data_IF_477401242669
#
_entry.id   IF_477401242669
#
_cell.length_a   1.000
_cell.length_b   1.000
_cell.length_c   1.000
_cell.angle_alpha   90.00
_cell.angle_beta   90.00
_cell.angle_gamma   90.00
#
_symmetry.space_group_name_H-M   'P 1'
#
loop_
_entity.id
_entity.type
_entity.pdbx_description
1 polymer ?
#
# COMPACT_ATOMS: atom_id res chain seq x y z
N UNK A 1 2.41 7.99 1.22
CA UNK A 1 0.92 6.84 1.58
C UNK A 1 -0.27 7.59 0.89
N UNK A 2 -0.48 6.69 0.22
CA UNK A 2 -2.02 7.30 -0.45
C UNK A 2 -2.93 8.07 0.76
N UNK A 3 -3.70 9.23 0.44
CA UNK A 3 -4.51 9.99 1.65
C UNK A 3 -5.61 10.67 0.35
N UNK A 4 -6.14 9.49 -0.46
CA UNK A 4 -6.97 10.40 -1.00
C UNK A 4 -8.35 10.70 -1.02
N UNK A 5 -9.24 9.79 -0.16
CA UNK A 5 -10.31 9.79 0.61
C UNK A 5 -10.42 10.47 1.65
N UNK A 6 -9.26 10.84 2.58
CA UNK A 6 -9.17 11.57 3.76
C UNK A 6 -9.84 10.40 5.16
N UNK A 7 -10.01 9.71 4.84
CA UNK A 7 -10.77 8.67 5.83
C UNK A 7 -9.54 8.65 7.35
N UNK A 8 -10.32 8.40 7.97
CA UNK A 8 -9.06 7.95 9.35
C UNK A 8 -9.01 6.38 9.50
N UNK A 9 -8.10 6.24 10.07
CA UNK A 9 -7.28 4.53 9.74
C UNK A 9 -8.48 3.65 10.02
N UNK A 10 -9.86 3.98 10.83
CA UNK A 10 -10.66 3.11 11.05
C UNK A 10 -11.38 2.66 10.21
N UNK A 11 -11.54 3.90 9.11
CA UNK A 11 -12.68 3.60 8.09
C UNK A 11 -11.87 3.23 6.41
N UNK A 12 -10.49 3.44 6.60
CA UNK A 12 -9.89 3.06 5.35
C UNK A 12 -9.87 1.81 4.66
N UNK A 13 -10.15 0.65 5.43
CA UNK A 13 -10.91 -1.02 4.69
C UNK A 13 -11.97 -0.44 3.79
N UNK A 14 -12.71 0.57 3.39
CA UNK A 14 -13.81 0.91 2.94
C UNK A 14 -13.14 1.82 1.54
N UNK A 15 -12.00 2.36 1.87
CA UNK A 15 -11.23 3.56 0.49
C UNK A 15 -11.66 2.04 -0.57
N UNK A 16 -11.27 3.39 -1.84
CA UNK A 16 -11.50 2.90 -3.02
C UNK A 16 -10.00 1.88 -3.29
N UNK A 17 -9.74 0.97 -3.81
CA UNK A 17 -8.46 -0.19 -3.88
C UNK A 17 -7.93 0.90 -5.68
N UNK A 18 -6.77 0.88 -6.00
CA UNK A 18 -5.77 1.39 -6.99
C UNK A 18 -5.67 0.09 -8.29
N UNK A 19 -5.89 0.21 -9.20
CA UNK A 19 -5.32 -0.83 -10.18
C UNK A 19 -4.65 0.26 -10.75
N UNK A 20 -3.18 -0.36 -11.12
CA UNK A 20 -2.42 -0.05 -12.29
C UNK A 20 -1.78 -1.13 -13.03
N UNK A 21 -1.49 -0.31 -14.08
CA UNK A 21 -0.94 -1.03 -14.95
C UNK A 21 0.55 -0.72 -15.62
N UNK A 22 1.39 -1.30 -15.46
CA UNK A 22 2.74 -1.14 -16.20
C UNK A 22 2.63 -1.08 -17.63
N UNK A 23 2.65 -0.14 -18.28
CA UNK A 23 2.81 0.24 -19.85
C UNK A 23 4.31 0.68 -20.14
N UNK A 24 4.66 0.75 -19.65
CA UNK A 24 6.11 0.79 -19.66
C UNK A 24 7.00 -0.42 -20.81
N UNK A 25 8.39 -0.46 -20.80
CA UNK A 25 9.16 -1.16 -21.35
C UNK A 25 10.18 -2.26 -20.03
N UNK A 26 10.32 -1.35 -18.47
CA UNK A 26 10.74 -2.24 -17.66
C UNK A 26 10.23 -2.30 -15.99
N UNK A 27 10.93 -3.27 -15.53
CA UNK A 27 10.15 -3.68 -13.93
C UNK A 27 9.63 -2.17 -13.44
N UNK A 28 8.30 -2.37 -13.03
CA UNK A 28 8.15 -1.70 -11.76
C UNK A 28 8.06 -2.81 -10.35
N UNK A 29 8.13 -1.86 -8.90
CA UNK A 29 7.63 -2.69 -8.30
C UNK A 29 6.99 -1.61 -6.99
N UNK A 30 5.91 -3.07 -7.03
CA UNK A 30 5.42 -2.15 -5.21
C UNK A 30 6.14 -2.95 -4.41
N UNK A 31 6.69 -1.83 -3.92
CA UNK A 31 7.32 -2.19 -2.40
C UNK A 31 5.76 -2.48 -0.93
N UNK A 32 5.57 -3.08 0.24
CA UNK A 32 4.35 -3.38 0.91
C UNK A 32 4.55 -3.60 2.09
N UNK A 33 4.25 -3.52 3.03
CA UNK A 33 3.95 -4.12 4.17
C UNK A 33 2.44 -4.61 4.41
N UNK A 34 2.64 -6.05 4.20
CA UNK A 34 1.45 -6.82 3.89
C UNK A 34 0.68 -7.26 4.92
N UNK A 35 0.04 -5.83 5.53
CA UNK A 35 -1.11 -5.56 6.65
C UNK A 35 -1.69 -4.73 6.54
N UNK A 36 -2.91 -4.65 6.80
CA UNK A 36 -4.20 -3.67 6.66
C UNK A 36 -3.83 -2.56 8.09
N UNK A 37 -3.61 -1.40 7.80
CA UNK A 37 -3.29 -0.32 8.85
C UNK A 37 -4.00 -0.51 9.98
N UNK A 38 -5.55 -1.16 10.11
CA UNK A 38 -6.06 -1.41 11.38
C UNK A 38 -5.50 -2.73 12.05
N UNK A 39 -5.15 -3.65 11.22
CA UNK A 39 -4.25 -4.32 11.76
C UNK A 39 -2.71 -3.97 12.77
N UNK A 40 -2.29 -3.12 11.68
CA UNK A 40 -0.80 -2.63 11.92
C UNK A 40 -1.08 -1.70 13.77
N UNK A 41 -2.63 -0.56 13.68
CA UNK A 41 -2.89 -0.36 14.88
C UNK A 41 -2.54 -1.43 16.07
N UNK A 42 -3.65 -2.50 15.80
CA UNK A 42 -3.85 -3.45 16.45
C UNK A 42 -3.14 -4.03 17.53
N UNK A 43 -2.17 -4.68 16.59
CA UNK A 43 -0.25 -4.34 16.73
C UNK A 43 0.52 -3.88 17.52
N UNK A 44 0.24 -2.54 17.45
CA UNK A 44 0.87 -1.52 18.39
C UNK A 44 0.10 -1.48 19.78
N UNK A 45 -1.12 -1.74 19.74
CA UNK A 45 -1.56 -1.76 20.93
C UNK A 45 -1.58 -2.80 21.87
N UNK A 46 -1.32 -3.96 21.23
CA UNK A 46 -1.16 -5.46 21.75
C UNK A 46 -0.10 -5.54 22.45
N UNK A 47 1.43 -4.43 21.91
CA UNK A 47 2.56 -4.88 22.65
C UNK A 47 3.11 -3.17 22.95
N UNK A 48 1.70 -2.70 23.69
CA UNK A 48 2.06 -1.73 24.56
C UNK A 48 1.95 -0.18 23.97
N UNK A 49 2.27 -0.23 22.95
CA UNK A 49 2.54 0.97 22.23
C UNK A 49 0.97 1.96 21.68
N UNK A 50 -0.16 2.15 22.42
CA UNK A 50 -1.08 2.63 21.63
C UNK A 50 -0.84 4.18 20.92
N UNK A 51 -1.55 3.86 20.09
CA UNK A 51 -1.48 5.26 19.01
C UNK A 51 -2.43 5.79 20.09
N UNK A 52 -2.56 7.56 19.89
CA UNK A 52 -3.11 8.47 20.13
C UNK A 52 -4.33 8.69 19.76
N UNK A 53 -5.51 8.99 19.31
CA UNK A 53 -6.31 9.12 18.61
C UNK A 53 -6.53 10.35 17.87
N UNK A 54 -6.41 10.08 16.43
CA UNK A 54 -6.45 11.04 15.50
C UNK A 54 -5.35 11.08 14.56
N UNK A 55 -4.25 9.59 15.27
CA UNK A 55 -2.79 9.77 14.63
C UNK A 55 -3.06 9.35 12.58
N UNK A 56 -2.03 10.11 12.18
CA UNK A 56 -2.07 9.99 10.60
C UNK A 56 -1.65 8.25 10.17
N UNK A 57 -2.16 8.14 9.11
CA UNK A 57 -1.77 7.22 8.52
C UNK A 57 -0.78 6.69 8.30
N UNK A 58 0.11 7.73 8.08
CA UNK A 58 1.97 8.07 7.81
C UNK A 58 2.34 7.33 9.04
N UNK A 59 2.14 8.62 10.36
CA UNK A 59 2.96 8.54 11.69
C UNK A 59 2.76 6.65 12.26
N UNK A 60 1.27 6.42 11.98
CA UNK A 60 0.97 4.73 12.42
C UNK A 60 1.68 3.95 11.51
N UNK A 61 2.08 3.94 10.71
CA UNK A 61 2.95 3.12 9.02
C UNK A 61 4.55 3.66 9.87
N UNK A 62 4.65 4.37 10.15
CA UNK A 62 6.17 5.06 10.65
C UNK A 62 6.44 4.24 12.07
N UNK A 63 5.62 4.60 12.84
CA UNK A 63 5.33 3.78 14.51
C UNK A 63 5.62 2.23 13.92
N UNK A 64 4.98 1.76 13.39
CA UNK A 64 4.84 0.42 13.42
C UNK A 64 6.25 -0.42 12.92
N UNK A 65 6.90 0.45 11.76
CA UNK A 65 8.41 -0.21 11.49
C UNK A 65 9.30 -0.08 12.38
N UNK A 66 8.97 1.05 13.35
CA UNK A 66 10.13 1.32 14.19
C UNK A 66 9.93 0.74 15.47
N UNK A 67 8.94 -0.27 16.03
CA UNK A 67 8.63 -1.19 17.04
C UNK A 67 8.61 -2.45 16.37
N UNK A 68 8.42 -2.75 15.37
CA UNK A 68 8.87 -4.13 14.50
C UNK A 68 9.43 -3.85 13.75
N UNK A 69 10.82 -3.56 13.40
CA UNK A 69 12.28 -3.17 12.45
C UNK A 69 12.80 -4.81 11.60
N UNK A 70 12.21 -5.97 12.59
CA UNK A 70 12.54 -7.34 11.66
C UNK A 70 10.88 -7.39 10.80
N UNK A 71 9.88 -6.84 10.88
CA UNK A 71 8.86 -6.98 9.69
C UNK A 71 8.86 -7.01 8.37
N UNK A 72 9.34 -8.10 7.27
CA UNK A 72 9.50 -7.92 6.17
C UNK A 72 8.72 -6.86 5.30
N UNK A 73 9.19 -6.62 4.46
CA UNK A 73 8.41 -5.43 3.53
C UNK A 73 9.22 -6.30 1.91
N UNK A 74 7.35 -6.55 1.61
CA UNK A 74 7.20 -7.65 0.75
C UNK A 74 7.62 -6.75 -0.73
N UNK A 75 7.99 -7.22 -2.00
CA UNK A 75 8.26 -6.92 -3.13
C UNK A 75 7.59 -7.30 -4.22
N UNK A 76 6.77 -6.70 -4.75
CA UNK A 76 6.25 -7.21 -5.65
C UNK A 76 6.71 -7.05 -7.18
N UNK A 77 6.91 -7.50 -7.88
CA UNK A 77 7.65 -7.05 -9.20
C UNK A 77 6.24 -7.13 -10.26
N UNK A 78 6.52 -6.30 -11.19
CA UNK A 78 5.44 -5.44 -12.28
C UNK A 78 6.00 -5.48 -13.39
N UNK A 79 6.08 -6.70 -13.77
CA UNK A 79 6.59 -6.52 -15.50
C UNK A 79 5.76 -5.45 -16.78
N UNK A 80 6.69 -5.32 -17.91
CA UNK A 80 5.40 -4.46 -18.85
C UNK A 80 4.50 -5.81 -18.78
N UNK A 81 2.82 -4.85 -19.24
CA UNK A 81 1.84 -5.80 -19.62
C UNK A 81 1.22 -6.12 -18.36
N UNK A 82 2.22 -6.12 -17.04
CA UNK A 82 1.51 -6.89 -15.84
C UNK A 82 0.69 -5.23 -15.23
N UNK A 83 -0.34 -5.85 -14.06
CA UNK A 83 -0.87 -5.08 -13.36
C UNK A 83 -1.52 -5.45 -11.76
N UNK A 84 -1.66 -4.80 -10.53
CA UNK A 84 -1.80 -4.87 -9.87
C UNK A 84 -3.45 -4.54 -9.39
N UNK A 85 -3.92 -4.75 -7.98
CA UNK A 85 -4.76 -4.47 -7.50
C UNK A 85 -4.55 -4.56 -6.11
N UNK A 86 -4.66 -3.23 -5.70
CA UNK A 86 -4.32 -2.76 -4.47
C UNK A 86 -4.72 -2.36 -3.49
N UNK A 87 -5.19 -2.30 -2.13
CA UNK A 87 -5.98 -1.26 -0.78
C UNK A 87 -4.87 -0.10 -0.96
N UNK A 88 -4.25 0.52 -1.52
CA UNK A 88 -3.08 1.13 -1.63
C UNK A 88 -3.22 2.82 -0.11
N UNK A 89 -4.63 3.15 -0.07
CA UNK A 89 -5.25 3.57 0.85
C UNK A 89 -5.06 2.78 2.77
N UNK A 90 -5.19 2.10 2.37
CA UNK A 90 -5.67 0.76 3.80
C UNK A 90 -4.08 0.13 3.49
N UNK A 91 -3.12 -0.11 3.28
CA UNK A 91 -1.95 -0.57 3.29
C UNK A 91 -0.51 0.57 3.10
N UNK A 92 0.83 0.14 4.22
CA UNK A 92 1.96 0.65 3.51
C UNK A 92 2.58 0.66 2.25
N UNK A 93 2.94 1.13 1.64
CA UNK A 93 3.52 0.95 0.21
C UNK A 93 4.25 1.88 -0.01
N UNK A 94 4.95 1.75 -1.43
CA UNK A 94 5.79 2.79 -2.19
C UNK A 94 5.79 2.19 -3.77
N UNK A 95 5.74 2.60 -4.71
CA UNK A 95 6.06 2.58 -5.72
C UNK A 95 7.53 2.56 -6.29
N UNK A 96 8.22 1.44 -6.65
CA UNK A 96 9.83 2.03 -7.39
C UNK A 96 9.88 1.44 -8.92
N UNK A 97 10.16 2.23 -9.35
CA UNK A 97 11.16 1.63 -10.84
C UNK A 97 12.64 1.96 -10.65
N UNK A 98 13.32 1.29 -11.25
CA UNK A 98 15.06 1.55 -11.41
C UNK A 98 14.75 2.52 -12.49
N UNK A 99 15.95 3.44 -12.02
CA UNK A 99 16.45 4.73 -12.98
C UNK A 99 17.46 4.14 -13.92
N UNK A 100 16.87 4.49 -15.21
CA UNK A 100 17.62 3.87 -16.47
C UNK A 100 17.25 4.66 -17.50
N UNK A 101 17.08 5.96 -17.51
CA UNK A 101 16.99 6.65 -18.59
C UNK A 101 15.69 6.62 -19.33
N UNK A 102 15.17 4.73 -19.17
CA UNK A 102 14.13 4.91 -19.80
C UNK A 102 13.17 5.96 -19.67
N UNK A 103 11.19 5.64 -20.35
CA UNK A 103 10.83 7.06 -20.15
C UNK A 103 9.82 5.56 -18.86
N UNK A 104 9.02 6.07 -18.01
CA UNK A 104 8.77 5.22 -17.24
C UNK A 104 7.29 5.77 -17.55
N UNK A 105 5.88 4.57 -17.96
CA UNK A 105 4.98 4.95 -18.02
C UNK A 105 4.43 3.66 -17.51
N UNK A 106 2.97 4.84 -16.66
CA UNK A 106 2.48 3.67 -15.33
C UNK A 106 0.28 4.41 -16.22
N UNK A 107 0.11 3.27 -16.33
CA UNK A 107 -1.24 3.89 -16.07
C UNK A 107 -2.12 3.23 -14.71
N UNK A 108 -2.99 4.57 -14.01
CA UNK A 108 -3.39 4.39 -12.53
C UNK A 108 -4.67 4.82 -12.71
N UNK A 109 -5.70 3.93 -11.83
CA UNK A 109 -7.06 4.48 -11.58
C UNK A 109 -7.19 4.04 -10.25
N UNK A 110 -8.27 4.76 -9.44
CA UNK A 110 -9.26 4.02 -8.48
C UNK A 110 -10.87 4.21 -8.67
N UNK A 111 -10.83 3.00 -7.81
CA UNK A 111 -12.03 2.47 -7.89
C UNK A 111 -12.69 1.56 -7.05
N UNK A 112 -13.68 0.27 -7.30
CA UNK A 112 -13.92 -0.60 -6.43
C UNK A 112 -13.96 -1.95 -7.23
N UNK A 113 -12.55 -1.91 -7.70
CA UNK A 113 -12.65 -3.25 -8.35
C UNK A 113 -12.20 -4.49 -7.32
N UNK A 114 -12.91 -5.36 -8.04
CA UNK A 114 -12.76 -6.95 -7.68
C UNK A 114 -12.35 -7.55 -8.82
N UNK A 115 -11.39 -8.75 -8.14
CA UNK A 115 -11.91 -10.28 -9.22
C UNK A 115 -12.82 -10.68 -9.44
N UNK A 116 -12.97 -10.92 -10.70
CA UNK A 116 -13.86 -11.83 -11.01
C UNK A 116 -14.35 -13.02 -10.22
N UNK A 117 -14.96 -13.73 -9.90
CA UNK A 117 -15.48 -14.98 -8.83
C UNK A 117 -14.68 -15.97 -9.33
N UNK A 118 -13.32 -16.60 -9.30
CA UNK A 118 -13.30 -17.97 -9.44
C UNK A 118 -14.03 -18.56 -9.54
N UNK A 119 -14.67 -19.14 -10.62
CA UNK A 119 -15.59 -20.20 -11.00
C UNK A 119 -14.83 -21.44 -10.65
#
# INVERSE_FOLDING_TARGET
MDDWSNAPVKDRAAAHNRLSINLGDHDRRLLCVNLPLQVMAQTLRDHGHPEGDGASAYTLARRFLREFPRYPVTRITIRPGEAYLAPTENMLHDGHAVPDGHLDLQFSCRGRFRPPHAR
#
